data_IF_648411102272
#
_entry.id   IF_648411102272
#
_cell.length_a   1.000
_cell.length_b   1.000
_cell.length_c   1.000
_cell.angle_alpha   90.00
_cell.angle_beta   90.00
_cell.angle_gamma   90.00
#
_symmetry.space_group_name_H-M   'P 1'
#
loop_
_entity.id
_entity.type
_entity.pdbx_description
1 polymer ?
#
# COMPACT_ATOMS: atom_id res chain seq x y z
N UNK A 1 34.96 39.76 15.33
CA UNK A 1 34.66 38.85 14.43
C UNK A 1 33.48 38.01 14.38
N UNK A 2 32.42 37.99 14.58
CA UNK A 2 31.72 36.94 15.24
C UNK A 2 31.12 35.61 14.36
N UNK A 3 31.54 34.37 14.71
CA UNK A 3 31.04 33.44 14.30
C UNK A 3 29.83 33.10 14.39
N UNK A 4 29.45 32.74 13.03
CA UNK A 4 27.37 32.42 13.53
C UNK A 4 27.65 31.13 12.29
N UNK A 5 26.86 30.28 12.36
CA UNK A 5 26.52 28.44 11.74
C UNK A 5 25.40 29.09 10.49
N UNK A 6 25.71 27.65 9.70
CA UNK A 6 25.24 27.53 8.57
C UNK A 6 23.32 27.11 9.19
N UNK A 7 22.68 27.03 7.85
CA UNK A 7 21.37 25.69 7.67
C UNK A 7 21.50 25.64 6.49
N UNK A 8 22.09 24.37 5.95
CA UNK A 8 22.06 23.62 4.31
C UNK A 8 21.12 22.36 5.29
N UNK A 9 20.17 22.50 5.54
CA UNK A 9 18.62 21.00 5.97
C UNK A 9 17.48 21.27 4.96
N UNK A 10 17.74 21.07 3.70
CA UNK A 10 16.65 21.34 2.75
C UNK A 10 16.69 20.33 1.64
N UNK A 11 18.19 19.57 1.40
CA UNK A 11 18.51 18.40 0.26
C UNK A 11 17.76 16.56 1.51
N UNK A 12 17.74 16.59 2.11
CA UNK A 12 17.47 15.57 2.89
C UNK A 12 16.08 15.00 2.83
N UNK A 13 15.03 15.99 3.05
CA UNK A 13 13.43 15.86 3.07
C UNK A 13 12.71 15.24 2.14
N UNK A 14 13.11 15.81 0.76
CA UNK A 14 12.40 15.16 -0.43
C UNK A 14 13.00 13.73 -0.90
N UNK A 15 13.98 13.78 -0.92
CA UNK A 15 14.34 12.21 -1.24
C UNK A 15 14.04 11.08 -0.61
N UNK A 16 13.31 11.38 0.99
CA UNK A 16 13.17 10.36 1.72
C UNK A 16 11.58 10.58 1.41
N UNK A 17 10.60 11.32 0.68
CA UNK A 17 9.53 11.30 0.28
C UNK A 17 9.16 10.52 -0.97
N UNK A 18 10.36 10.78 -1.63
CA UNK A 18 10.24 9.83 -3.28
C UNK A 18 9.96 8.46 -2.89
N UNK A 19 11.10 7.92 -2.03
CA UNK A 19 11.72 6.55 -1.94
C UNK A 19 10.39 5.67 -1.54
N UNK A 20 9.38 6.95 -0.47
CA UNK A 20 7.95 6.35 0.48
C UNK A 20 6.94 6.07 -0.63
N UNK A 21 6.65 7.26 -1.46
CA UNK A 21 6.03 6.68 -2.21
C UNK A 21 6.04 5.81 -3.39
N UNK A 22 7.21 5.74 -4.11
CA UNK A 22 8.14 4.09 -4.88
C UNK A 22 7.32 2.90 -3.80
N UNK A 23 7.80 2.85 -2.53
CA UNK A 23 7.39 1.70 -1.69
C UNK A 23 5.73 1.74 -1.99
N UNK A 24 4.91 2.61 -1.45
CA UNK A 24 3.46 2.57 -1.49
C UNK A 24 3.00 2.09 -2.86
N UNK A 25 3.44 3.05 -4.08
CA UNK A 25 3.00 2.23 -5.43
C UNK A 25 3.72 0.88 -5.75
N UNK A 26 4.75 0.59 -5.04
CA UNK A 26 4.64 -0.93 -5.88
C UNK A 26 3.94 -1.73 -4.39
N UNK A 27 3.93 -1.68 -3.51
CA UNK A 27 2.59 -2.69 -2.68
C UNK A 27 1.37 -2.57 -2.97
N UNK A 28 0.84 -1.39 -3.54
CA UNK A 28 -0.58 -1.10 -4.28
C UNK A 28 -0.57 -2.12 -5.71
N UNK A 29 0.65 -2.12 -6.51
CA UNK A 29 0.54 -3.36 -7.27
C UNK A 29 0.62 -4.90 -7.08
N UNK A 30 1.54 -4.92 -6.09
CA UNK A 30 1.26 -6.02 -5.36
C UNK A 30 0.32 -6.40 -4.98
N UNK A 31 -0.84 -5.90 -4.09
CA UNK A 31 -2.33 -6.06 -3.94
C UNK A 31 -3.21 -6.23 -4.94
N UNK A 32 -2.75 -5.77 -6.36
CA UNK A 32 -3.84 -5.67 -7.09
C UNK A 32 -3.43 -7.16 -7.93
N UNK A 33 -2.33 -7.79 -7.93
CA UNK A 33 -1.62 -8.73 -8.19
C UNK A 33 -2.49 -9.99 -6.90
N UNK A 34 -2.18 -9.79 -6.01
CA UNK A 34 -2.96 -11.18 -5.06
C UNK A 34 -4.38 -10.78 -5.22
N UNK A 35 -5.07 -9.78 -5.80
CA UNK A 35 -6.54 -9.62 -5.84
C UNK A 35 -6.73 -10.59 -7.11
N UNK A 36 -5.84 -10.35 -8.38
CA UNK A 36 -6.49 -10.71 -9.40
C UNK A 36 -5.99 -12.41 -9.43
N UNK A 37 -5.19 -12.89 -8.57
CA UNK A 37 -4.99 -13.92 -8.04
C UNK A 37 -5.60 -14.93 -7.72
N UNK A 38 -6.72 -13.91 -6.92
CA UNK A 38 -7.66 -14.29 -5.84
C UNK A 38 -8.90 -14.54 -6.63
N UNK A 39 -8.99 -13.27 -7.42
CA UNK A 39 -10.22 -13.90 -8.53
C UNK A 39 -9.91 -14.90 -9.19
N UNK A 40 -9.22 -15.37 -9.82
CA UNK A 40 -9.04 -16.55 -10.29
C UNK A 40 -9.00 -17.80 -9.65
N UNK A 41 -8.56 -17.86 -8.63
CA UNK A 41 -9.40 -19.04 -7.80
C UNK A 41 -10.40 -19.07 -7.40
N UNK A 42 -11.06 -18.30 -7.41
CA UNK A 42 -12.58 -18.09 -6.87
C UNK A 42 -13.50 -18.51 -8.02
N UNK A 43 -13.02 -18.63 -9.76
CA UNK A 43 -14.12 -18.97 -10.89
C UNK A 43 -13.46 -21.00 -10.53
N UNK A 44 -12.39 -21.12 -9.75
CA UNK A 44 -12.61 -23.11 -9.47
C UNK A 44 -13.79 -23.31 -8.11
N UNK A 45 -14.49 -22.43 -7.66
CA UNK A 45 -15.19 -22.82 -6.58
C UNK A 45 -16.52 -23.21 -7.00
N UNK A 46 -17.16 -24.54 -6.91
CA UNK A 46 -18.53 -25.33 -7.44
C UNK A 46 -17.82 -25.78 -8.82
N UNK A 47 -16.62 -26.15 -8.95
CA UNK A 47 -16.04 -26.71 -10.40
C UNK A 47 -15.74 -27.88 -9.74
N UNK A 48 -15.27 -29.00 -10.31
CA UNK A 48 -14.71 -30.36 -10.13
C UNK A 48 -13.56 -30.27 -9.24
N UNK A 49 -12.71 -29.21 -9.53
CA UNK A 49 -11.38 -28.74 -8.60
C UNK A 49 -11.72 -28.68 -7.68
N UNK A 50 -12.71 -27.89 -7.75
CA UNK A 50 -13.12 -27.18 -5.63
C UNK A 50 -13.02 -28.41 -5.03
N UNK A 51 -11.91 -28.07 -4.09
CA UNK A 51 -11.49 -28.99 -2.90
C UNK A 51 -10.87 -28.90 -1.04
N UNK A 52 -11.03 -29.10 -0.71
CA UNK A 52 -10.56 -28.52 0.84
C UNK A 52 -9.13 -27.81 0.83
N UNK A 53 -8.23 -28.16 -0.17
CA UNK A 53 -7.47 -27.38 0.10
C UNK A 53 -6.79 -26.27 -1.02
N UNK A 54 -7.68 -25.86 -2.14
CA UNK A 54 -8.00 -25.06 -3.05
C UNK A 54 -8.65 -23.87 -2.21
N UNK A 55 -9.74 -24.59 -1.78
CA UNK A 55 -10.79 -24.03 -0.05
C UNK A 55 -10.10 -23.18 0.38
N UNK A 56 -8.75 -23.71 1.02
CA UNK A 56 -7.98 -23.00 2.16
C UNK A 56 -7.16 -22.16 1.55
N UNK A 57 -6.65 -22.39 0.47
CA UNK A 57 -5.65 -21.37 -0.35
C UNK A 57 -6.43 -20.27 -0.89
N UNK A 58 -7.21 -20.25 -1.08
CA UNK A 58 -8.66 -19.16 -1.04
C UNK A 58 -8.76 -18.13 0.41
N UNK A 59 -8.62 -19.14 1.20
CA UNK A 59 -8.51 -18.37 2.24
C UNK A 59 -7.68 -17.75 3.10
N UNK A 60 -6.82 -18.19 3.05
CA UNK A 60 -5.31 -17.78 2.91
C UNK A 60 -4.99 -16.80 2.09
N UNK A 61 -5.26 -16.24 1.02
CA UNK A 61 -5.13 -15.54 0.03
C UNK A 61 -5.73 -14.67 0.25
N UNK A 62 -7.18 -14.42 0.56
CA UNK A 62 -7.62 -13.60 1.31
C UNK A 62 -7.47 -12.86 2.37
N UNK A 63 -7.16 -13.20 3.28
CA UNK A 63 -6.25 -12.92 4.48
C UNK A 63 -4.78 -12.03 4.59
N UNK A 64 -4.27 -12.41 3.33
CA UNK A 64 -3.33 -11.60 3.01
C UNK A 64 -3.27 -10.71 2.29
N UNK A 65 -4.10 -10.74 1.28
CA UNK A 65 -4.75 -9.05 0.49
C UNK A 65 -5.34 -8.36 1.76
N UNK A 66 -6.22 -8.69 2.89
CA UNK A 66 -6.65 -7.57 3.75
C UNK A 66 -5.62 -7.20 5.02
N UNK A 67 -4.58 -7.81 4.70
CA UNK A 67 -3.58 -7.47 5.72
C UNK A 67 -2.70 -6.44 4.73
N UNK A 68 -2.19 -6.89 3.63
CA UNK A 68 -1.59 -6.57 3.05
C UNK A 68 -2.43 -4.87 2.87
N UNK A 69 -3.39 -4.43 2.44
CA UNK A 69 -4.43 -3.52 1.87
C UNK A 69 -4.51 -2.57 3.39
N UNK A 70 -4.47 -3.16 4.59
CA UNK A 70 -3.98 -2.50 5.98
C UNK A 70 -2.94 -1.83 6.22
N UNK A 71 -2.01 -2.74 5.89
CA UNK A 71 -0.74 -2.33 6.19
C UNK A 71 -0.53 -0.94 4.99
N UNK A 72 -0.95 -0.71 3.58
CA UNK A 72 -0.88 0.28 2.91
C UNK A 72 -1.79 1.14 3.29
N UNK A 73 -2.84 1.10 3.99
CA UNK A 73 -3.73 2.24 4.10
C UNK A 73 -3.38 3.12 5.62
N UNK A 74 -2.49 2.30 5.89
CA UNK A 74 -2.07 3.30 6.64
C UNK A 74 -0.76 4.51 6.38
N UNK A 75 -0.39 4.19 5.02
CA UNK A 75 0.81 4.82 4.85
C UNK A 75 -0.04 5.85 3.52
N UNK A 76 -1.14 5.79 3.10
CA UNK A 76 -1.96 6.60 2.38
C UNK A 76 -2.59 7.34 2.66
N UNK A 77 -3.20 6.82 3.88
CA UNK A 77 -4.68 7.53 4.40
C UNK A 77 -4.01 8.93 5.05
N UNK A 78 -2.70 9.03 5.83
CA UNK A 78 -2.54 10.48 6.08
C UNK A 78 -2.13 11.13 5.35
N UNK A 79 -1.58 10.85 4.05
CA UNK A 79 -1.28 12.16 3.08
C UNK A 79 -2.68 12.11 2.51
N UNK A 80 -3.73 11.62 2.19
CA UNK A 80 -5.12 11.74 1.74
C UNK A 80 -5.97 13.13 2.42
N UNK A 81 -5.51 12.71 3.94
CA UNK A 81 -6.58 12.85 4.90
C UNK A 81 -5.95 14.98 4.70
N UNK A 82 -4.61 14.76 4.67
CA UNK A 82 -3.68 16.04 4.46
C UNK A 82 -3.87 16.96 3.15
N UNK A 83 -3.90 16.14 1.99
CA UNK A 83 -4.71 16.69 0.62
C UNK A 83 -5.97 17.40 0.45
N UNK A 84 -7.26 16.39 1.78
CA UNK A 84 -8.31 16.98 1.83
C UNK A 84 -8.43 17.83 2.46
N UNK A 85 -7.72 18.17 3.85
CA UNK A 85 -7.73 19.14 4.84
C UNK A 85 -7.52 20.57 4.11
N UNK A 86 -6.20 20.49 3.23
CA UNK A 86 -5.68 21.87 2.23
C UNK A 86 -7.38 22.12 1.54
N UNK A 87 -7.59 21.29 0.88
CA UNK A 87 -9.15 22.13 -0.20
C UNK A 87 -9.98 22.50 0.56
N UNK A 88 -10.43 22.10 1.70
CA UNK A 88 -11.41 22.93 2.75
C UNK A 88 -10.76 23.95 3.67
N UNK A 89 -9.79 24.50 3.54
CA UNK A 89 -9.39 25.31 4.02
C UNK A 89 -9.00 26.97 3.22
N UNK A 90 -8.84 26.62 1.81
CA UNK A 90 -9.20 27.11 0.45
C UNK A 90 -10.18 27.16 -0.29
#
# INVERSE_FOLDING_TARGET
MTESPTPSTSKCHDDKSDKTEKAVFLQIQDINCQVAQFRDLLINVGQPRDCPELREKIRKLRRSCVEACKGTSQLVLPQVRRLMRFQLTW
#
